data_IF_107999582590
#
_entry.id   IF_107999582590
#
_cell.length_a   1.000
_cell.length_b   1.000
_cell.length_c   1.000
_cell.angle_alpha   90.00
_cell.angle_beta   90.00
_cell.angle_gamma   90.00
#
_symmetry.space_group_name_H-M   'P 1'
#
loop_
_entity.id
_entity.type
_entity.pdbx_description
1 polymer ?
#
# COMPACT_ATOMS: atom_id res chain seq x y z
N UNK A 1 14.35 -16.38 -18.33
CA UNK A 1 13.38 -15.77 -18.85
C UNK A 1 13.17 -15.30 -19.43
N UNK A 2 12.09 -15.53 -20.84
CA UNK A 2 12.34 -15.29 -22.14
C UNK A 2 11.60 -13.53 -22.24
N UNK A 3 13.02 -12.59 -22.85
CA UNK A 3 12.63 -11.28 -23.01
C UNK A 3 12.87 -10.29 -21.98
N UNK A 4 13.60 -10.94 -21.17
CA UNK A 4 13.91 -9.58 -20.03
C UNK A 4 15.74 -9.33 -20.18
N UNK A 5 16.28 -8.38 -19.69
CA UNK A 5 17.33 -8.05 -19.32
C UNK A 5 18.49 -8.91 -19.08
N UNK A 6 19.74 -9.23 -18.93
CA UNK A 6 20.49 -10.07 -18.96
C UNK A 6 20.93 -10.26 -17.26
N UNK A 7 20.38 -9.30 -16.62
CA UNK A 7 20.15 -8.82 -15.06
C UNK A 7 18.59 -8.38 -14.68
N UNK A 8 18.37 -9.40 -13.67
CA UNK A 8 16.35 -9.41 -13.23
C UNK A 8 16.77 -9.46 -11.90
N UNK A 9 16.32 -8.66 -11.33
CA UNK A 9 15.80 -8.61 -9.57
C UNK A 9 14.56 -9.25 -9.45
N UNK A 10 14.35 -10.15 -9.03
CA UNK A 10 12.75 -10.92 -8.84
C UNK A 10 12.34 -10.09 -7.45
N UNK A 11 11.25 -8.91 -7.81
CA UNK A 11 9.78 -8.14 -7.49
C UNK A 11 10.86 -6.81 -6.91
N UNK A 12 11.83 -6.50 -8.04
CA UNK A 12 11.94 -5.22 -8.37
C UNK A 12 11.65 -4.94 -9.98
N UNK A 13 10.83 -3.48 -9.66
CA UNK A 13 10.59 -2.57 -10.86
C UNK A 13 10.26 -1.25 -10.80
N UNK A 14 9.67 -0.44 -11.35
CA UNK A 14 9.32 0.90 -11.13
C UNK A 14 8.55 1.07 -10.08
N UNK A 15 7.57 0.23 -9.32
CA UNK A 15 7.33 0.98 -8.38
C UNK A 15 8.10 0.43 -7.39
N UNK A 16 9.42 0.22 -7.43
CA UNK A 16 10.24 -0.09 -5.88
C UNK A 16 10.69 1.06 -6.24
N UNK A 17 11.06 1.92 -6.81
CA UNK A 17 11.63 3.24 -7.29
C UNK A 17 10.88 4.57 -7.25
N UNK A 18 9.72 4.25 -6.89
CA UNK A 18 8.56 4.86 -6.69
C UNK A 18 9.17 6.30 -5.63
N UNK A 19 8.68 7.72 -5.79
CA UNK A 19 9.39 8.58 -5.06
C UNK A 19 8.73 8.71 -3.41
N UNK A 20 7.53 8.30 -3.21
CA UNK A 20 6.47 8.22 -2.27
C UNK A 20 6.06 6.78 -2.16
N UNK A 21 5.84 6.22 -0.97
CA UNK A 21 5.51 4.83 -0.67
C UNK A 21 4.44 5.16 0.87
N UNK A 22 3.84 4.62 0.99
CA UNK A 22 2.67 3.65 2.10
C UNK A 22 2.95 2.39 2.50
N UNK A 23 3.84 2.59 3.34
CA UNK A 23 4.57 0.99 3.83
C UNK A 23 3.34 0.32 4.98
N UNK A 24 3.31 -0.94 5.10
CA UNK A 24 3.26 -1.27 6.50
C UNK A 24 4.07 -2.64 6.81
N UNK A 25 4.25 -2.89 8.14
CA UNK A 25 5.38 -4.34 8.10
C UNK A 25 4.09 -5.58 8.51
N UNK A 26 4.54 -6.49 7.60
CA UNK A 26 3.79 -7.81 7.55
C UNK A 26 4.35 -8.39 8.43
N UNK A 27 5.35 -8.39 9.76
CA UNK A 27 5.76 -8.53 11.14
C UNK A 27 5.11 -8.17 12.04
N UNK A 28 5.23 -6.99 12.20
CA UNK A 28 4.65 -6.49 13.42
C UNK A 28 3.07 -6.71 13.77
N UNK A 29 2.28 -7.46 14.76
CA UNK A 29 1.11 -7.25 15.30
C UNK A 29 0.33 -6.02 15.54
N UNK A 30 0.41 -5.47 14.35
CA UNK A 30 -0.66 -4.23 14.33
C UNK A 30 -0.28 -3.47 12.72
N UNK A 31 -1.60 -2.93 12.85
CA UNK A 31 -2.06 -2.39 11.39
C UNK A 31 -1.42 -1.20 11.78
N UNK A 32 -0.60 0.07 10.93
CA UNK A 32 0.12 0.92 11.08
C UNK A 32 0.46 1.28 9.90
N UNK A 33 0.25 1.96 8.77
CA UNK A 33 0.19 2.79 7.46
C UNK A 33 1.27 3.68 7.51
N UNK A 34 2.36 4.09 7.43
CA UNK A 34 3.42 4.71 7.35
C UNK A 34 3.65 5.77 5.71
N UNK A 35 3.52 6.93 5.90
CA UNK A 35 4.17 7.77 4.41
C UNK A 35 5.52 7.36 4.73
N UNK A 36 6.35 7.09 3.62
CA UNK A 36 7.64 7.04 3.53
C UNK A 36 8.25 8.10 2.11
N UNK A 37 8.77 8.80 2.38
CA UNK A 37 9.21 9.53 1.58
C UNK A 37 10.88 9.55 0.93
N UNK A 38 11.38 10.06 -0.16
CA UNK A 38 12.77 10.01 -0.52
C UNK A 38 13.80 9.97 0.78
N UNK A 39 14.81 9.28 1.36
CA UNK A 39 15.95 9.94 1.86
C UNK A 39 17.14 10.17 1.29
N UNK A 40 17.66 11.21 1.35
CA UNK A 40 19.00 11.85 0.92
C UNK A 40 18.74 11.73 -0.47
N UNK A 41 17.62 12.13 -1.11
CA UNK A 41 17.23 12.20 -2.11
C UNK A 41 16.95 10.95 -3.64
N UNK A 42 17.08 10.04 -2.42
CA UNK A 42 16.71 8.61 -3.27
C UNK A 42 15.27 7.56 -2.44
N UNK A 43 14.72 7.41 -3.66
CA UNK A 43 13.78 6.34 -3.13
C UNK A 43 14.26 5.67 -2.37
N UNK A 44 13.20 5.59 -0.92
CA UNK A 44 13.42 4.37 -0.14
C UNK A 44 13.27 2.75 -0.72
N UNK A 45 13.83 1.39 -0.69
CA UNK A 45 13.78 0.41 -1.05
C UNK A 45 13.47 -0.19 0.16
N UNK A 46 12.57 -1.35 -0.28
CA UNK A 46 11.87 -2.25 1.42
C UNK A 46 12.18 -3.54 0.67
N UNK A 47 12.69 -4.35 2.06
CA UNK A 47 12.61 -5.80 2.16
C UNK A 47 11.49 -6.22 1.82
N UNK A 48 11.80 -7.80 1.70
CA UNK A 48 10.48 -8.67 2.27
C UNK A 48 9.95 -8.68 3.41
N UNK A 49 10.31 -7.81 4.76
CA UNK A 49 9.32 -7.85 5.91
C UNK A 49 8.26 -6.65 5.27
N UNK A 50 8.27 -5.73 4.59
CA UNK A 50 7.07 -4.62 4.61
C UNK A 50 6.39 -4.83 2.98
N UNK A 51 5.10 -4.36 3.36
CA UNK A 51 4.09 -4.23 1.98
C UNK A 51 4.48 -2.71 2.03
N UNK A 52 4.03 -2.66 0.19
CA UNK A 52 4.02 -1.00 0.60
C UNK A 52 2.85 -0.76 -1.12
N UNK A 53 2.53 0.72 -1.09
CA UNK A 53 1.63 1.15 -2.17
C UNK A 53 2.79 2.17 -2.84
N UNK A 54 3.05 2.32 -3.91
CA UNK A 54 3.90 3.21 -4.73
C UNK A 54 3.30 4.44 -4.85
N UNK A 55 3.54 5.43 -4.81
CA UNK A 55 2.90 7.01 -5.25
C UNK A 55 3.83 7.83 -5.76
N UNK A 56 3.34 9.12 -6.62
CA UNK A 56 3.90 9.48 -7.33
C UNK A 56 4.14 11.26 -6.80
N UNK A 57 3.54 11.18 -5.63
CA UNK A 57 3.58 12.36 -5.26
C UNK A 57 3.40 12.42 -3.24
N UNK A 58 3.75 13.00 -2.75
CA UNK A 58 3.75 13.19 -1.15
C UNK A 58 2.16 13.58 -0.71
N UNK A 59 1.37 14.34 -1.29
CA UNK A 59 0.50 14.32 -1.04
C UNK A 59 -0.88 12.81 -1.50
N UNK A 60 -0.65 12.14 -2.35
CA UNK A 60 -1.12 10.83 -2.71
C UNK A 60 -0.42 10.08 -1.40
N UNK A 61 0.57 10.11 -1.22
CA UNK A 61 1.02 8.97 -0.08
C UNK A 61 0.36 9.72 1.33
N UNK A 62 0.09 10.46 2.02
CA UNK A 62 -0.72 11.05 2.88
C UNK A 62 -2.02 10.98 3.01
N UNK A 63 -2.69 10.92 1.89
CA UNK A 63 -4.53 10.48 1.25
C UNK A 63 -4.45 9.18 1.79
N UNK A 64 -3.52 8.56 0.96
CA UNK A 64 -3.63 6.82 1.20
C UNK A 64 -3.47 6.39 2.59
N UNK A 65 -2.49 7.14 3.32
CA UNK A 65 -2.32 6.52 4.28
C UNK A 65 -3.15 7.54 5.48
N UNK A 66 -4.06 8.38 4.98
CA UNK A 66 -5.42 8.61 6.44
C UNK A 66 -6.21 7.78 5.75
N UNK A 67 -6.58 6.93 4.87
CA UNK A 67 -7.58 6.43 4.44
C UNK A 67 -7.13 5.11 4.81
N UNK A 68 -6.17 4.13 4.84
CA UNK A 68 -5.46 3.09 5.52
C UNK A 68 -6.03 2.92 7.00
N UNK A 69 -5.54 4.29 7.63
CA UNK A 69 -5.44 4.46 9.21
C UNK A 69 -6.99 4.70 9.73
N UNK A 70 -7.66 4.79 8.63
CA UNK A 70 -8.93 5.52 9.44
C UNK A 70 -9.79 4.35 9.67
N UNK A 71 -10.72 4.64 10.77
CA UNK A 71 -11.21 3.87 11.47
C UNK A 71 -12.20 2.93 10.86
N UNK A 72 -13.26 3.04 9.71
CA UNK A 72 -13.87 2.02 8.96
C UNK A 72 -12.28 0.99 8.12
N UNK A 73 -11.08 1.43 7.69
CA UNK A 73 -10.31 0.83 7.10
C UNK A 73 -9.66 -0.13 8.50
N UNK A 74 -9.71 0.07 9.34
CA UNK A 74 -8.84 -0.63 10.27
C UNK A 74 -10.27 -1.41 10.85
N UNK A 75 -11.27 -1.43 11.29
CA UNK A 75 -12.29 -2.32 11.42
C UNK A 75 -12.50 -3.24 10.49
N UNK A 76 -12.57 -2.57 9.17
CA UNK A 76 -12.24 -3.90 8.41
C UNK A 76 -11.03 -4.78 8.00
N UNK A 77 -10.02 -4.69 8.16
CA UNK A 77 -8.84 -5.18 8.77
C UNK A 77 -9.00 -5.96 9.74
N UNK A 78 -9.13 -5.83 10.72
CA UNK A 78 -9.35 -6.06 12.40
C UNK A 78 -10.65 -7.28 12.40
N UNK A 79 -11.65 -7.48 11.27
CA UNK A 79 -11.67 -8.66 11.22
C UNK A 79 -11.66 -9.66 10.63
N UNK A 80 -10.69 -9.55 9.28
CA UNK A 80 -9.80 -10.55 8.89
C UNK A 80 -8.13 -11.14 9.32
N UNK A 81 -8.18 -10.45 9.79
CA UNK A 81 -6.71 -10.47 10.41
C UNK A 81 -6.81 -11.56 11.59
N UNK A 82 -5.76 -12.63 11.49
CA UNK A 82 -5.83 -13.78 12.35
C UNK A 82 -4.77 -13.65 13.00
N UNK A 83 -4.53 -12.75 14.76
CA UNK A 83 -3.57 -12.22 15.45
C UNK A 83 -2.64 -13.38 16.05
N UNK A 84 -2.86 -14.54 15.62
CA UNK A 84 -2.06 -15.13 16.41
C UNK A 84 -0.89 -15.51 15.59
N UNK A 85 -1.26 -15.43 13.84
CA UNK A 85 -0.37 -15.78 13.16
C UNK A 85 1.37 -15.07 13.37
N UNK A 86 2.21 -15.71 12.78
CA UNK A 86 3.56 -15.29 12.80
C UNK A 86 4.03 -14.35 11.80
N UNK A 87 2.78 -14.39 10.96
CA UNK A 87 2.79 -13.01 10.04
C UNK A 87 1.40 -12.69 9.52
N UNK A 88 0.75 -12.07 10.43
CA UNK A 88 -0.71 -11.67 10.37
C UNK A 88 -1.46 -10.49 9.63
N UNK A 89 -0.58 -9.92 9.24
CA UNK A 89 -1.20 -8.90 7.82
C UNK A 89 -0.36 -9.18 6.59
N UNK A 90 -1.16 -10.02 5.80
CA UNK A 90 -0.71 -10.65 4.61
C UNK A 90 -1.40 -9.69 3.16
N UNK A 91 -0.39 -9.95 2.20
CA UNK A 91 -0.91 -9.37 1.09
C UNK A 91 -2.27 -9.54 0.36
N UNK A 92 -2.70 -10.70 0.84
CA UNK A 92 -3.98 -10.87 0.13
C UNK A 92 -5.40 -10.61 0.88
N UNK A 93 -4.96 -9.99 2.02
CA UNK A 93 -5.80 -8.81 3.52
C UNK A 93 -5.55 -7.95 2.92
N UNK A 94 -4.74 -7.32 2.55
CA UNK A 94 -4.39 -5.80 2.51
C UNK A 94 -5.51 -5.69 1.30
N UNK A 95 -5.40 -6.63 0.11
CA UNK A 95 -5.72 -6.51 -1.26
C UNK A 95 -7.28 -6.26 -1.18
N UNK A 96 -8.42 -6.85 -0.40
CA UNK A 96 -9.57 -6.84 -0.20
C UNK A 96 -10.42 -5.51 0.51
N UNK A 97 -9.29 -4.58 0.93
CA UNK A 97 -10.24 -3.44 1.42
C UNK A 97 -10.14 -2.30 0.00
N UNK A 98 -11.37 -1.95 0.08
CA UNK A 98 -12.07 -0.98 -0.74
C UNK A 98 -12.02 0.58 -0.84
N UNK A 99 -10.75 1.16 -1.41
CA UNK A 99 -10.17 2.81 -0.66
C UNK A 99 -11.19 3.38 -1.27
N UNK A 100 -12.13 2.94 -1.98
CA UNK A 100 -13.23 3.89 -2.74
C UNK A 100 -14.27 4.18 -1.74
N UNK A 101 -14.81 2.97 -0.99
CA UNK A 101 -15.97 2.79 -0.38
C UNK A 101 -15.44 3.03 1.05
N UNK A 102 -14.44 3.19 0.99
CA UNK A 102 -14.04 4.25 2.63
C UNK A 102 -13.61 5.37 2.49
N UNK A 103 -13.32 5.85 1.24
CA UNK A 103 -13.46 7.43 1.25
C UNK A 103 -14.73 8.34 1.24
N UNK A 104 -15.55 7.08 0.52
CA UNK A 104 -17.27 7.41 0.05
C UNK A 104 -17.93 7.46 1.67
N UNK A 105 -17.28 6.52 2.61
CA UNK A 105 -18.06 6.82 4.11
C UNK A 105 -17.44 7.88 4.93
N UNK A 106 -16.16 8.20 4.51
CA UNK A 106 -15.88 9.57 5.07
C UNK A 106 -16.14 10.75 4.68
N UNK A 107 -17.07 10.81 3.30
CA UNK A 107 -17.43 11.61 2.79
C UNK A 107 -16.45 12.73 2.31
N UNK A 108 -15.24 12.07 1.22
CA UNK A 108 -14.62 12.42 0.59
C UNK A 108 -15.13 13.02 -0.92
N UNK A 109 -14.01 13.70 -1.49
CA UNK A 109 -15.08 14.44 -2.51
C UNK A 109 -15.25 13.10 -3.56
N UNK A 110 -16.25 13.32 -4.45
CA UNK A 110 -16.46 12.75 -5.34
C UNK A 110 -15.15 12.61 -6.33
N UNK A 111 -14.31 13.49 -6.81
CA UNK A 111 -13.43 12.95 -7.85
C UNK A 111 -12.47 12.03 -7.25
N UNK A 112 -11.99 12.45 -5.99
CA UNK A 112 -11.23 11.51 -5.37
C UNK A 112 -11.87 9.79 -5.21
N UNK A 113 -13.09 9.69 -4.98
CA UNK A 113 -13.80 8.49 -5.04
C UNK A 113 -13.64 7.83 -6.63
N UNK A 114 -13.96 8.70 -7.30
CA UNK A 114 -14.11 7.94 -8.81
C UNK A 114 -12.45 7.67 -9.34
N UNK A 115 -10.97 8.36 -9.03
CA UNK A 115 -10.03 8.24 -9.00
C UNK A 115 -9.88 7.14 -8.07
N UNK A 116 -9.78 6.82 -7.38
CA UNK A 116 -9.39 5.48 -6.57
C UNK A 116 -9.98 4.09 -6.76
N UNK A 117 -11.18 4.31 -7.96
CA UNK A 117 -12.10 3.30 -8.09
C UNK A 117 -11.25 2.79 -9.21
N UNK A 118 -11.00 4.02 -10.37
CA UNK A 118 -9.76 3.58 -11.41
C UNK A 118 -8.54 2.98 -10.86
N UNK A 119 -7.64 3.64 -10.08
CA UNK A 119 -6.42 3.09 -9.61
C UNK A 119 -6.15 1.94 -8.88
N UNK A 120 -7.11 1.35 -8.24
CA UNK A 120 -7.14 0.41 -6.89
C UNK A 120 -6.45 -0.71 -7.43
N UNK A 121 -6.75 -1.22 -9.03
CA UNK A 121 -6.34 -2.35 -9.53
C UNK A 121 -4.47 -2.24 -9.91
N UNK A 122 -4.14 -0.74 -9.56
CA UNK A 122 -2.57 -0.61 -9.80
C UNK A 122 -2.04 -0.69 -8.32
N UNK A 123 -2.95 -0.29 -7.42
CA UNK A 123 -2.07 0.57 -6.05
C UNK A 123 -1.37 -0.55 -5.46
N UNK A 124 -1.91 -1.80 -5.65
CA UNK A 124 -1.24 -3.18 -5.10
C UNK A 124 -0.51 -4.00 -6.17
N UNK A 125 0.59 -3.39 -6.89
CA UNK A 125 1.14 -4.35 -7.89
C UNK A 125 1.54 -5.29 -7.48
N UNK A 126 0.69 -6.14 -7.80
CA UNK A 126 2.17 -8.01 -7.68
C UNK A 126 2.73 -8.42 -8.86
N UNK A 127 3.22 -9.03 -7.97
CA UNK A 127 4.72 -9.86 -8.79
C UNK A 127 4.37 -10.44 -9.76
#
# INVERSE_FOLDING_TARGET
>A
YKRRPQFSIFGVGEYSFAPWKVATSAFYKRLDFRVVGPMAGKPVVFDDTCYFMACRSQEEAECLAQLLNSRPAREFYNSLVFWDAKRPVTIEILRQLNLAAVARQLGMGEVLVRRLATEQPRLFATF
#
